data_IF_522872897383
#
_entry.id   IF_522872897383
#
_cell.length_a   1.000
_cell.length_b   1.000
_cell.length_c   1.000
_cell.angle_alpha   90.00
_cell.angle_beta   90.00
_cell.angle_gamma   90.00
#
_symmetry.space_group_name_H-M   'P 1'
#
loop_
_entity.id
_entity.type
_entity.pdbx_description
1 polymer ?
#
# COMPACT_ATOMS: atom_id res chain seq x y z
N UNK A 1 1.32 3.52 10.35
CA UNK A 1 1.46 4.31 10.94
C UNK A 1 2.89 4.78 11.19
N UNK A 2 3.22 3.56 11.77
CA UNK A 2 5.33 3.28 12.44
C UNK A 2 5.78 3.01 10.79
N UNK A 3 5.54 2.60 9.88
CA UNK A 3 6.68 1.67 8.76
C UNK A 3 6.53 3.45 7.83
N UNK A 4 5.36 3.88 7.62
CA UNK A 4 5.33 5.21 6.74
C UNK A 4 5.92 6.41 7.24
N UNK A 5 6.88 5.86 8.83
CA UNK A 5 7.68 7.16 8.66
C UNK A 5 9.39 7.33 8.26
N UNK A 6 9.20 5.45 7.90
CA UNK A 6 10.69 5.61 7.61
C UNK A 6 10.46 6.10 5.86
N UNK A 7 11.67 6.66 5.30
CA UNK A 7 11.57 7.48 3.91
C UNK A 7 11.58 6.20 2.99
N UNK A 8 10.81 6.32 1.85
CA UNK A 8 10.50 5.31 0.88
C UNK A 8 10.05 4.05 1.53
N UNK A 9 9.24 3.93 2.57
CA UNK A 9 7.98 3.21 2.92
C UNK A 9 6.56 3.38 2.70
N UNK A 10 5.89 3.27 1.85
CA UNK A 10 4.31 3.28 1.27
C UNK A 10 3.54 1.93 1.93
N UNK A 11 3.28 2.19 3.07
CA UNK A 11 1.98 1.10 3.92
C UNK A 11 0.90 1.22 3.88
N UNK A 12 -0.23 0.67 4.24
CA UNK A 12 -0.88 0.65 4.34
C UNK A 12 -1.89 -0.38 5.23
N UNK A 13 -2.85 -0.32 5.59
CA UNK A 13 -3.55 -1.80 6.45
C UNK A 13 -4.86 -2.07 5.83
N UNK A 14 -4.27 -2.95 5.22
CA UNK A 14 -5.44 -3.72 4.30
C UNK A 14 -6.51 -4.73 5.15
N UNK A 15 -7.66 -5.04 4.61
CA UNK A 15 -8.74 -6.26 5.49
C UNK A 15 -9.28 -7.12 4.44
N UNK A 16 -9.22 -6.29 3.32
CA UNK A 16 -9.78 -7.09 2.07
C UNK A 16 -8.68 -7.05 0.96
N UNK A 17 -9.31 -7.52 -0.20
CA UNK A 17 -8.21 -7.99 -1.54
C UNK A 17 -7.92 -6.42 -2.33
N UNK A 18 -9.43 -5.84 -1.96
CA UNK A 18 -9.18 -4.52 -3.11
C UNK A 18 -8.35 -3.78 -2.66
N UNK A 19 -8.61 -3.06 -1.64
CA UNK A 19 -7.83 -2.45 -0.69
C UNK A 19 -5.89 -3.06 -0.63
N UNK A 20 -5.98 -4.19 -0.86
CA UNK A 20 -4.19 -4.58 -0.91
C UNK A 20 -3.94 -4.34 -2.28
N UNK A 21 -4.70 -4.83 -3.12
CA UNK A 21 -4.45 -4.29 -4.59
C UNK A 21 -4.34 -3.02 -4.95
N UNK A 22 -5.35 -2.40 -4.90
CA UNK A 22 -5.30 -0.81 -4.93
C UNK A 22 -4.60 0.31 -4.79
N UNK A 23 -3.91 -0.47 -3.53
CA UNK A 23 -2.71 -0.05 -2.76
C UNK A 23 -1.75 0.22 -3.23
N UNK A 24 -0.97 -0.76 -3.72
CA UNK A 24 -0.17 -1.36 -4.70
C UNK A 24 -0.47 -0.36 -5.96
N UNK A 25 -1.49 -0.40 -7.06
CA UNK A 25 -2.08 0.09 -8.32
C UNK A 25 -1.96 1.78 -8.38
N UNK A 26 -2.34 2.57 -6.77
CA UNK A 26 -3.03 4.09 -7.34
C UNK A 26 -1.53 4.51 -6.22
N UNK A 27 -1.13 3.60 -5.19
CA UNK A 27 -0.11 4.33 -4.11
C UNK A 27 1.07 3.99 -4.03
N UNK A 28 1.43 2.89 -5.39
CA UNK A 28 2.88 2.23 -5.15
C UNK A 28 3.19 1.75 -3.86
N UNK A 29 2.28 1.02 -2.82
CA UNK A 29 2.43 0.40 -1.71
C UNK A 29 3.64 -0.40 -1.84
N UNK A 30 4.42 -0.53 -1.47
CA UNK A 30 5.28 -1.56 -0.68
C UNK A 30 5.47 -2.21 -0.02
N UNK A 31 4.84 -1.97 1.15
CA UNK A 31 4.68 -2.61 2.54
C UNK A 31 2.67 -2.93 2.45
N UNK A 32 2.68 -4.14 2.83
CA UNK A 32 1.33 -4.53 3.33
C UNK A 32 1.24 -4.89 4.67
N UNK A 33 0.19 -4.02 5.50
CA UNK A 33 0.21 -4.19 6.61
C UNK A 33 -1.04 -4.83 6.87
N UNK A 34 -1.53 -6.20 8.01
CA UNK A 34 -2.48 -6.86 8.20
C UNK A 34 -3.10 -6.41 9.69
N UNK A 35 -4.74 -6.66 9.96
CA UNK A 35 -4.63 -6.67 11.57
C UNK A 35 -5.29 -8.06 11.89
N UNK A 36 -3.88 -8.77 12.76
CA UNK A 36 -4.24 -10.20 12.49
C UNK A 36 -5.26 -10.59 13.73
N UNK A 37 -6.05 -9.61 14.50
CA UNK A 37 -6.95 -9.51 15.37
C UNK A 37 -8.58 -8.89 14.82
N UNK A 38 -8.66 -8.92 13.50
CA UNK A 38 -9.54 -8.50 12.87
C UNK A 38 -9.37 -9.11 11.52
N UNK A 39 -8.91 -9.93 10.57
CA UNK A 39 -9.32 -10.70 9.89
C UNK A 39 -8.50 -12.01 10.21
N UNK A 40 -9.32 -13.38 9.51
CA UNK A 40 -8.98 -14.41 9.43
C UNK A 40 -7.46 -14.69 8.53
N UNK A 41 -7.34 -15.88 8.80
CA UNK A 41 -6.34 -16.57 8.04
C UNK A 41 -6.41 -16.14 6.70
N UNK A 42 -7.73 -16.88 6.27
CA UNK A 42 -8.15 -16.88 4.85
C UNK A 42 -7.75 -15.80 3.99
N UNK A 43 -8.87 -14.52 5.01
CA UNK A 43 -8.50 -13.50 4.17
C UNK A 43 -7.73 -12.38 3.96
N UNK A 44 -6.66 -13.10 5.23
CA UNK A 44 -5.04 -13.03 5.00
C UNK A 44 -4.23 -12.99 3.82
N UNK A 45 -5.05 -14.51 3.32
CA UNK A 45 -3.42 -14.74 2.83
C UNK A 45 -4.10 -14.44 1.30
N UNK A 46 -5.49 -14.15 0.93
CA UNK A 46 -5.77 -13.63 -0.36
C UNK A 46 -5.43 -11.84 0.10
N UNK A 47 -5.68 -11.14 0.93
CA UNK A 47 -4.84 -10.00 0.67
C UNK A 47 -3.04 -10.05 0.40
N UNK A 48 -2.46 -11.34 0.69
CA UNK A 48 -1.25 -11.28 0.24
C UNK A 48 -1.00 -11.49 -1.27
N UNK A 49 -1.66 -12.72 -1.19
CA UNK A 49 -1.64 -12.50 -2.76
C UNK A 49 -2.36 -11.49 -3.68
N UNK A 50 -3.24 -10.64 -3.82
CA UNK A 50 -3.99 -9.60 -4.59
C UNK A 50 -2.27 -8.56 -3.90
N UNK A 51 -2.02 -7.91 -3.05
CA UNK A 51 -1.06 -7.36 -3.00
C UNK A 51 0.29 -7.47 -4.04
N UNK A 52 0.56 -8.83 -4.28
CA UNK A 52 2.40 -9.53 -4.36
C UNK A 52 1.83 -9.58 -6.45
N UNK A 53 0.49 -9.91 -6.19
CA UNK A 53 0.05 -9.64 -7.71
C UNK A 53 -0.20 -9.05 -8.19
N UNK A 54 -0.62 -7.53 -7.94
CA UNK A 54 -0.50 -5.83 -8.28
C UNK A 54 0.53 -5.56 -8.57
N UNK A 55 0.67 -4.62 -9.65
CA UNK A 55 1.23 -3.41 -10.44
C UNK A 55 0.82 -2.23 -10.42
N UNK A 56 2.05 -1.13 -9.91
CA UNK A 56 1.55 0.37 -9.98
C UNK A 56 1.24 0.85 -11.24
N UNK A 57 -0.23 0.95 -11.64
CA UNK A 57 -0.82 1.74 -12.75
C UNK A 57 0.14 2.32 -13.83
N UNK A 58 0.72 3.28 -12.93
CA UNK A 58 1.55 4.56 -13.35
C UNK A 58 0.25 5.79 -13.86
N UNK A 59 -0.68 5.54 -13.97
CA UNK A 59 -1.64 6.57 -14.81
C UNK A 59 -1.47 8.16 -14.39
N UNK A 60 -1.50 8.74 -14.85
CA UNK A 60 -0.80 10.15 -14.91
C UNK A 60 -1.53 11.26 -13.30
N UNK A 61 -2.77 10.82 -12.90
CA UNK A 61 -2.93 10.79 -11.75
C UNK A 61 -2.77 9.87 -10.26
N UNK A 62 -2.03 9.10 -10.56
CA UNK A 62 -1.18 8.22 -9.61
C UNK A 62 -0.30 8.82 -9.30
N UNK A 63 0.75 8.85 -10.23
CA UNK A 63 1.79 9.34 -10.27
C UNK A 63 1.89 10.77 -9.65
N UNK A 64 1.12 11.93 -10.03
CA UNK A 64 1.17 12.92 -9.72
C UNK A 64 1.04 13.05 -8.19
N UNK A 65 0.02 12.21 -7.25
CA UNK A 65 0.02 11.91 -5.88
C UNK A 65 0.78 11.04 -5.02
N UNK A 66 1.99 9.98 -6.18
CA UNK A 66 2.99 9.36 -5.39
C UNK A 66 4.17 11.26 -5.48
N UNK A 67 4.15 11.64 -6.41
CA UNK A 67 5.21 12.54 -6.60
C UNK A 67 4.39 13.85 -5.37
N UNK A 68 3.94 14.27 -5.48
CA UNK A 68 3.50 14.79 -3.66
C UNK A 68 4.15 14.24 -2.38
N UNK A 69 3.81 12.75 -2.32
CA UNK A 69 4.51 12.25 -1.04
C UNK A 69 5.48 12.18 -0.77
N UNK A 70 6.33 11.94 -1.98
CA UNK A 70 7.99 11.78 -2.19
C UNK A 70 8.04 13.43 -2.02
N UNK A 71 7.89 14.63 -2.26
CA UNK A 71 7.86 15.93 -2.09
C UNK A 71 7.61 15.76 -0.48
N UNK A 72 7.10 15.79 -0.12
CA UNK A 72 6.72 15.95 1.08
C UNK A 72 7.55 14.95 2.49
N UNK A 73 8.06 13.94 1.77
CA UNK A 73 8.98 13.14 2.24
C UNK A 73 10.48 13.44 1.80
N UNK A 74 11.09 14.43 1.15
CA UNK A 74 11.95 15.18 0.82
C UNK A 74 12.37 16.37 1.78
N UNK A 75 11.05 17.32 2.37
CA UNK A 75 11.25 17.96 3.32
C UNK A 75 11.05 17.67 5.12
N UNK A 76 11.23 16.86 5.11
CA UNK A 76 11.04 15.74 6.55
C UNK A 76 12.43 15.20 6.61
#
# INVERSE_FOLDING_TARGET
>A
MAATKIRGVRAAVCHDTYSAHQGVEHDDMNVLTLGARVIGPDPAFECVVAFLGATFSGEPRHRRRLDKVLAIEAEG
#
